data_IF_208027121079
#
_entry.id   IF_208027121079
#
_cell.length_a   1.000
_cell.length_b   1.000
_cell.length_c   1.000
_cell.angle_alpha   90.00
_cell.angle_beta   90.00
_cell.angle_gamma   90.00
#
_symmetry.space_group_name_H-M   'P 1'
#
loop_
_entity.id
_entity.type
_entity.pdbx_description
1 polymer ?
#
# COMPACT_ATOMS: atom_id res chain seq x y z
N UNK A 1 -17.77 -20.76 -19.82
CA UNK A 1 -17.36 -20.60 -18.27
C UNK A 1 -16.63 -18.76 -18.70
N UNK A 2 -17.55 -17.70 -18.04
CA UNK A 2 -17.21 -15.97 -17.83
C UNK A 2 -16.11 -16.48 -16.31
N UNK A 3 -15.10 -16.54 -16.44
CA UNK A 3 -14.51 -16.20 -14.78
C UNK A 3 -15.14 -15.05 -14.59
N UNK A 4 -15.90 -14.52 -14.09
CA UNK A 4 -16.64 -13.61 -13.79
C UNK A 4 -14.70 -12.73 -12.93
N UNK A 5 -13.86 -12.00 -13.77
CA UNK A 5 -13.05 -10.56 -13.10
C UNK A 5 -13.64 -9.83 -12.31
N UNK A 6 -13.57 -10.09 -10.87
CA UNK A 6 -14.14 -9.48 -10.15
C UNK A 6 -12.36 -8.30 -9.36
N UNK A 7 -12.13 -7.28 -11.03
CA UNK A 7 -10.94 -6.43 -10.44
C UNK A 7 -10.68 -6.33 -9.10
N UNK A 8 -12.17 -5.59 -8.54
CA UNK A 8 -12.21 -5.49 -6.60
C UNK A 8 -11.03 -6.38 -6.20
N UNK A 9 -11.69 -7.85 -6.07
CA UNK A 9 -11.55 -8.88 -5.14
C UNK A 9 -9.86 -8.78 -5.25
N UNK A 10 -9.32 -9.00 -7.12
CA UNK A 10 -8.16 -9.23 -7.17
C UNK A 10 -7.62 -8.53 -6.73
N UNK A 11 -7.73 -7.02 -6.96
CA UNK A 11 -6.98 -5.74 -6.49
C UNK A 11 -6.85 -5.95 -4.42
N UNK A 12 -7.95 -6.13 -3.96
CA UNK A 12 -7.87 -6.61 -2.40
C UNK A 12 -7.02 -7.59 -1.90
N UNK A 13 -7.08 -8.87 -2.74
CA UNK A 13 -5.66 -9.90 -2.43
C UNK A 13 -4.43 -9.45 -2.56
N UNK A 14 -4.35 -8.68 -3.60
CA UNK A 14 -2.79 -8.57 -3.83
C UNK A 14 -2.53 -7.20 -2.70
N UNK A 15 -3.53 -6.27 -2.25
CA UNK A 15 -3.23 -5.24 -1.47
C UNK A 15 -2.50 -6.20 0.22
N UNK A 16 -3.84 -7.27 0.42
CA UNK A 16 -3.47 -7.98 1.65
C UNK A 16 -2.04 -8.42 1.39
N UNK A 17 -1.40 -9.20 0.44
CA UNK A 17 -0.81 -9.74 0.20
C UNK A 17 1.14 -9.00 -0.05
N UNK A 18 0.77 -7.49 -0.76
CA UNK A 18 1.64 -6.48 -0.13
C UNK A 18 1.82 -5.98 0.74
N UNK A 19 1.07 -5.64 2.05
CA UNK A 19 0.89 -5.90 3.24
C UNK A 19 1.77 -6.44 4.22
N UNK A 20 1.21 -7.58 3.71
CA UNK A 20 2.29 -8.80 4.10
C UNK A 20 3.21 -8.47 4.37
N UNK A 21 3.89 -8.35 2.97
CA UNK A 21 5.46 -8.38 2.57
C UNK A 21 6.32 -7.16 3.44
N UNK A 22 5.50 -5.90 3.28
CA UNK A 22 5.75 -4.27 4.06
C UNK A 22 5.95 -5.01 5.49
N UNK A 23 5.00 -5.41 6.20
CA UNK A 23 4.72 -5.89 7.33
C UNK A 23 6.00 -6.93 7.95
N UNK A 24 5.78 -7.93 7.17
CA UNK A 24 7.17 -8.87 7.13
C UNK A 24 9.04 -8.12 7.09
N UNK A 25 9.07 -7.09 5.87
CA UNK A 25 10.15 -6.48 5.79
C UNK A 25 10.44 -5.60 6.85
N UNK A 26 9.25 -5.18 7.54
CA UNK A 26 9.19 -4.14 8.77
C UNK A 26 9.76 -4.87 9.83
N UNK A 27 9.32 -5.81 9.92
CA UNK A 27 9.45 -6.38 11.60
C UNK A 27 11.20 -7.15 11.41
N UNK A 28 11.86 -7.39 10.48
CA UNK A 28 12.95 -7.66 9.98
C UNK A 28 13.84 -6.63 10.09
N UNK A 29 13.47 -5.45 10.31
CA UNK A 29 14.09 -3.96 9.96
C UNK A 29 13.94 -3.20 11.26
N UNK A 30 14.42 -2.28 11.11
CA UNK A 30 14.24 -1.15 12.03
C UNK A 30 14.77 0.33 11.79
N UNK A 31 14.04 1.46 12.04
CA UNK A 31 14.34 2.90 11.67
C UNK A 31 15.43 3.23 11.59
N UNK A 32 16.47 2.83 12.17
CA UNK A 32 18.36 2.65 12.11
C UNK A 32 18.34 2.41 10.71
N UNK A 33 18.08 0.87 10.56
CA UNK A 33 18.75 0.23 8.89
C UNK A 33 18.01 1.10 7.93
N UNK A 34 16.14 1.55 8.12
CA UNK A 34 16.23 2.47 7.16
C UNK A 34 16.52 3.27 7.29
N UNK A 35 17.18 4.43 7.73
CA UNK A 35 17.72 5.48 7.59
C UNK A 35 19.49 5.22 6.65
N UNK A 36 19.99 4.14 7.17
CA UNK A 36 21.67 3.61 6.67
C UNK A 36 21.35 3.16 5.81
N UNK A 37 20.52 1.79 5.22
CA UNK A 37 20.20 1.18 4.27
C UNK A 37 19.65 1.80 3.14
N UNK A 38 20.03 2.29 1.99
CA UNK A 38 20.01 2.92 0.47
C UNK A 38 18.72 1.49 -0.21
N UNK A 39 19.56 0.18 -0.48
CA UNK A 39 18.53 -0.88 -0.71
C UNK A 39 17.19 -1.22 0.16
N UNK A 40 17.54 -1.41 1.37
CA UNK A 40 16.06 -1.07 2.40
C UNK A 40 15.25 -0.56 1.74
N UNK A 41 15.44 0.51 1.88
CA UNK A 41 14.31 1.77 1.79
C UNK A 41 14.05 1.78 -0.09
N UNK A 42 14.61 1.57 -0.48
CA UNK A 42 14.30 1.31 -2.11
C UNK A 42 13.20 0.36 -2.05
N UNK A 43 13.51 -0.72 -1.31
CA UNK A 43 12.66 -1.61 -1.79
C UNK A 43 11.33 -1.61 -1.01
N UNK A 44 11.27 -0.65 0.24
CA UNK A 44 9.59 -0.26 0.94
C UNK A 44 9.15 0.90 0.00
N UNK A 45 9.65 1.41 -0.61
CA UNK A 45 9.37 2.72 -1.77
C UNK A 45 8.40 1.90 -3.01
N UNK A 46 9.23 0.74 -3.49
CA UNK A 46 8.67 -0.15 -4.76
C UNK A 46 7.33 -0.73 -3.91
N UNK A 47 7.56 -1.36 -2.94
CA UNK A 47 6.24 -1.95 -2.23
C UNK A 47 5.10 -0.72 -2.01
N UNK A 48 5.39 0.32 -1.33
CA UNK A 48 4.12 1.15 -1.06
C UNK A 48 3.86 1.70 -2.47
N UNK A 49 4.65 1.80 -3.17
CA UNK A 49 3.82 2.30 -4.82
C UNK A 49 3.30 1.13 -5.56
N UNK A 50 3.41 -0.24 -5.27
CA UNK A 50 2.22 -1.24 -5.77
C UNK A 50 1.47 -1.21 -5.17
N UNK A 51 1.44 -0.96 -3.25
CA UNK A 51 -0.31 -0.99 -2.40
C UNK A 51 -0.94 0.34 -3.05
N UNK A 52 -0.15 0.99 -3.57
CA UNK A 52 -0.62 2.43 -4.38
C UNK A 52 -1.48 2.10 -5.44
N UNK A 53 -0.72 1.35 -6.51
CA UNK A 53 -1.63 0.89 -7.51
C UNK A 53 -2.56 0.08 -7.34
N UNK A 54 -2.51 -1.10 -6.59
CA UNK A 54 -3.55 -2.38 -6.02
C UNK A 54 -5.10 -1.07 -5.48
N UNK A 55 -4.81 -0.01 -4.64
CA UNK A 55 -5.43 0.72 -4.23
C UNK A 55 -6.34 1.28 -5.71
N UNK A 56 -5.68 1.93 -6.19
CA UNK A 56 -6.30 2.91 -7.06
C UNK A 56 -6.88 1.81 -8.32
N UNK A 57 -6.63 0.48 -8.77
CA UNK A 57 -7.32 -0.49 -9.51
C UNK A 57 -8.23 -0.61 -8.35
N UNK A 58 -8.63 -1.08 -7.44
CA UNK A 58 -10.19 -1.17 -6.50
C UNK A 58 -10.68 -0.15 -6.43
N UNK A 59 -10.59 0.95 -6.38
CA UNK A 59 -11.26 1.97 -6.28
C UNK A 59 -12.11 2.69 -7.86
N UNK A 60 -10.87 2.16 -8.46
CA UNK A 60 -11.69 2.05 -10.13
C UNK A 60 -12.62 1.24 -10.12
N UNK A 61 -12.35 -0.05 -10.06
CA UNK A 61 -13.15 -1.39 -10.13
C UNK A 61 -14.68 -1.05 -9.54
N UNK A 62 -14.52 -0.31 -8.68
CA UNK A 62 -15.82 -0.42 -7.16
C UNK A 62 -16.58 0.88 -7.78
N UNK A 63 -16.19 1.94 -8.66
CA UNK A 63 -16.63 2.86 -8.89
C UNK A 63 -16.84 3.68 -7.89
N UNK A 64 -15.34 3.73 -6.61
CA UNK A 64 -15.73 4.58 -5.52
C UNK A 64 -15.16 5.75 -5.81
N UNK A 65 -15.36 7.47 -5.44
CA UNK A 65 -14.80 8.26 -4.91
C UNK A 65 -13.40 7.49 -4.25
N UNK A 66 -12.48 7.68 -4.85
CA UNK A 66 -11.63 7.94 -3.78
C UNK A 66 -11.18 8.68 -3.21
N UNK A 67 -11.73 10.21 -3.35
CA UNK A 67 -11.93 11.09 -2.49
C UNK A 67 -12.78 10.82 -1.52
N UNK A 68 -13.75 10.32 -1.60
CA UNK A 68 -15.05 10.10 -0.64
C UNK A 68 -14.06 9.00 0.50
N UNK A 69 -13.42 8.35 0.24
CA UNK A 69 -12.74 7.40 1.46
C UNK A 69 -11.06 7.81 1.78
N UNK A 70 -11.47 7.99 2.94
CA UNK A 70 -9.46 8.62 2.90
C UNK A 70 -8.50 7.38 2.92
N UNK A 71 -8.98 6.48 3.05
CA UNK A 71 -7.67 5.55 3.15
C UNK A 71 -7.12 5.14 1.49
N UNK A 72 -8.34 5.25 0.64
CA UNK A 72 -7.61 5.05 -0.79
C UNK A 72 -7.53 6.10 -1.31
N UNK A 73 -7.63 7.26 -0.58
CA UNK A 73 -6.67 8.42 -0.84
C UNK A 73 -5.49 8.44 -0.99
N UNK A 74 -5.19 8.48 1.13
CA UNK A 74 -4.36 8.63 1.28
C UNK A 74 -3.05 7.39 0.40
N UNK A 75 -3.25 6.18 0.36
CA UNK A 75 -2.16 5.36 -0.25
C UNK A 75 -2.61 5.44 -1.81
N UNK A 76 -3.35 6.50 -2.49
CA UNK A 76 -3.14 7.22 -3.68
C UNK A 76 -1.78 8.15 -3.56
N UNK A 77 -2.09 8.93 -2.50
CA UNK A 77 -1.16 10.11 -2.72
C UNK A 77 0.33 9.71 -1.78
N UNK A 78 0.43 8.31 -0.91
CA UNK A 78 1.43 8.06 -1.17
C UNK A 78 2.24 7.73 -2.63
N UNK A 79 1.35 6.54 -2.88
CA UNK A 79 2.05 6.31 -4.28
C UNK A 79 2.55 6.87 -5.35
N UNK A 80 1.44 8.57 -5.45
CA UNK A 80 1.73 9.26 -6.16
C UNK A 80 3.35 10.22 -5.69
N UNK A 81 3.03 10.45 -4.78
CA UNK A 81 4.47 11.24 -3.72
C UNK A 81 5.64 10.15 -4.16
N UNK A 82 5.71 8.99 -4.15
CA UNK A 82 6.70 8.29 -4.52
C UNK A 82 7.05 7.59 -5.57
N UNK A 83 6.29 7.80 -6.85
CA UNK A 83 6.46 7.56 -8.21
C UNK A 83 6.81 8.77 -8.66
N UNK A 84 6.77 10.01 -8.49
CA UNK A 84 7.13 11.32 -9.34
C UNK A 84 7.81 12.05 -8.44
N UNK A 85 8.29 11.48 -7.05
CA UNK A 85 9.26 12.21 -6.51
C UNK A 85 10.29 11.71 -6.96
N UNK A 86 11.68 12.66 -7.51
CA UNK A 86 13.00 12.19 -7.40
C UNK A 86 13.55 11.91 -5.90
N UNK A 87 14.65 11.06 -5.57
CA UNK A 87 15.66 11.51 -4.68
C UNK A 87 16.13 12.72 -4.95
N UNK A 88 16.37 13.44 -4.01
CA UNK A 88 16.26 13.02 -2.42
C UNK A 88 15.26 13.73 -2.17
N UNK A 89 14.14 14.07 -3.00
CA UNK A 89 12.83 14.61 -2.55
C UNK A 89 11.59 13.94 -1.80
N UNK A 90 12.01 13.28 -1.65
CA UNK A 90 10.99 11.49 -0.92
C UNK A 90 10.89 11.94 0.62
N UNK A 91 9.61 12.78 0.69
CA UNK A 91 9.32 12.18 2.72
C UNK A 91 9.80 11.18 3.16
N UNK A 92 10.69 10.88 3.44
CA UNK A 92 10.58 9.84 3.93
C UNK A 92 9.97 9.59 5.69
N UNK A 93 9.11 10.79 5.97
CA UNK A 93 8.35 10.89 7.56
C UNK A 93 7.14 10.62 6.93
N UNK A 94 6.92 10.22 6.02
CA UNK A 94 5.58 9.42 5.32
C UNK A 94 5.57 8.22 4.85
N UNK A 95 6.67 7.81 4.68
CA UNK A 95 7.09 6.26 4.34
C UNK A 95 6.82 5.72 5.40
N UNK A 96 7.94 6.36 6.58
CA UNK A 96 7.87 5.76 7.72
C UNK A 96 6.70 5.66 8.87
N UNK A 97 5.54 6.80 8.97
CA UNK A 97 4.81 6.77 9.25
C UNK A 97 3.76 5.33 8.56
N UNK A 98 3.67 5.23 6.82
CA UNK A 98 2.59 4.72 7.09
C UNK A 98 3.40 2.97 7.41
N UNK A 99 4.72 2.87 7.24
CA UNK A 99 5.66 1.54 7.36
C UNK A 99 5.32 1.05 8.61
N UNK A 100 5.37 1.50 10.03
CA UNK A 100 5.59 1.37 11.03
C UNK A 100 4.09 1.83 11.86
N UNK A 101 3.79 2.63 11.62
CA UNK A 101 2.49 3.00 12.58
C UNK A 101 0.98 2.69 11.57
N UNK A 102 1.30 2.34 10.08
CA UNK A 102 -0.16 2.29 9.68
C UNK A 102 -0.59 1.13 9.37
N UNK A 103 0.75 0.30 8.81
CA UNK A 103 0.46 -1.07 7.88
C UNK A 103 -0.67 -1.93 8.39
N UNK A 104 -0.22 -2.27 10.07
CA UNK A 104 -1.29 -2.96 10.39
C UNK A 104 -2.58 -2.99 10.36
N UNK A 105 -3.26 -1.74 10.74
CA UNK A 105 -4.40 -1.32 10.56
C UNK A 105 -5.14 -1.03 9.58
N UNK A 106 -4.17 -0.97 8.48
CA UNK A 106 -4.79 -0.90 6.71
C UNK A 106 -4.71 -2.39 6.62
N UNK A 107 -4.18 -3.55 6.81
CA UNK A 107 -4.21 -4.61 6.63
C UNK A 107 -5.25 -5.30 7.55
N UNK A 108 -5.65 -4.57 8.57
CA UNK A 108 -6.87 -5.28 9.02
C UNK A 108 -8.25 -4.72 8.29
N UNK A 109 -8.05 -3.42 8.17
CA UNK A 109 -9.15 -2.93 6.99
C UNK A 109 -9.08 -3.41 6.29
N UNK A 110 -8.11 -3.95 4.98
CA UNK A 110 -8.51 -4.69 3.27
C UNK A 110 -8.97 -6.25 4.18
N UNK A 111 -8.95 -6.66 5.31
CA UNK A 111 -8.56 -7.87 5.73
C UNK A 111 -10.69 -7.58 6.26
N UNK A 112 -10.71 -6.69 6.40
CA UNK A 112 -12.70 -6.81 6.91
C UNK A 112 -13.39 -6.48 5.46
N UNK A 113 -12.52 -5.54 4.78
CA UNK A 113 -13.41 -5.51 3.11
C UNK A 113 -13.02 -6.60 2.09
N UNK A 114 -12.23 -7.71 2.81
CA UNK A 114 -12.45 -9.10 2.13
C UNK A 114 -13.82 -10.02 2.24
N UNK A 115 -13.69 -10.16 3.67
CA UNK A 115 -14.20 -11.21 4.26
C UNK A 115 -16.04 -11.26 3.19
N UNK A 116 -16.82 -10.14 3.21
CA UNK A 116 -18.36 -10.25 2.68
C UNK A 116 -17.65 -10.54 1.35
N UNK A 117 -17.25 -10.67 0.71
CA UNK A 117 -16.23 -11.14 -0.53
C UNK A 117 -16.14 -12.68 -0.65
N UNK A 118 -15.81 -13.02 -0.08
CA UNK A 118 -15.87 -14.79 -0.10
C UNK A 118 -16.81 -15.42 0.15
#
# INVERSE_FOLDING_TARGET
MNADHRPDLHALLELDALLTEIISLRDTGDPARYAAEAHYRWVLHRLWIAVGNEALAYATATERSIRANRLWANLCDLRNHLAHSRLPDIDEGIVQRFTWARADSLRSTIRETLRPMQ
#
